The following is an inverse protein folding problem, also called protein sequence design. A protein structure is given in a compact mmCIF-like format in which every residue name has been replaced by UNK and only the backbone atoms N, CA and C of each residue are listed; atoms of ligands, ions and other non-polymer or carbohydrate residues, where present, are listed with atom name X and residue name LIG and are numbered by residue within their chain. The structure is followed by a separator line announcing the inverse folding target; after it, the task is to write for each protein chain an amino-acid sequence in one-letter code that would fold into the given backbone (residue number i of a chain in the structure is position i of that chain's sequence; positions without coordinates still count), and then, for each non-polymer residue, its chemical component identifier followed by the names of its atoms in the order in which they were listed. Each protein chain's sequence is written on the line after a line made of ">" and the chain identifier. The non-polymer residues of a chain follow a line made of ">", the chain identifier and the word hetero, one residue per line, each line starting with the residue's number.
data_IF_829451557071
#
_entry.id   IF_829451557071
#
_cell.length_a   1.000
_cell.length_b   1.000
_cell.length_c   1.000
_cell.angle_alpha   90.00
_cell.angle_beta   90.00
_cell.angle_gamma   90.00
#
_symmetry.space_group_name_H-M   'P 1'
#
loop_
_entity.id
_entity.type
_entity.pdbx_description
1 polymer ?
#
# COMPACT_ATOMS: atom_id res chain seq x y z
N UNK A 1 64.51 -16.90 24.97
CA UNK A 1 63.37 -15.52 25.14
C UNK A 1 62.48 -15.57 24.12
N UNK A 2 61.04 -16.13 25.23
CA UNK A 2 60.07 -15.61 24.55
C UNK A 2 59.35 -14.10 24.28
N UNK A 3 58.62 -13.37 23.09
CA UNK A 3 57.72 -12.16 22.85
C UNK A 3 56.81 -12.55 22.55
N UNK A 4 55.60 -12.53 23.12
CA UNK A 4 54.02 -12.54 22.54
C UNK A 4 53.98 -11.35 22.77
N UNK A 5 53.16 -10.84 21.09
CA UNK A 5 52.46 -9.41 21.36
C UNK A 5 50.91 -9.70 19.93
N UNK A 6 50.33 -10.44 21.07
CA UNK A 6 49.00 -10.64 20.66
C UNK A 6 48.04 -9.39 20.77
N UNK A 7 48.04 -7.75 20.09
CA UNK A 7 47.36 -7.09 19.50
C UNK A 7 45.91 -7.20 20.24
N UNK A 8 44.96 -7.51 21.02
CA UNK A 8 43.92 -7.37 20.69
C UNK A 8 43.23 -5.93 19.92
N UNK A 9 43.21 -5.81 18.33
CA UNK A 9 42.99 -4.63 17.91
C UNK A 9 41.46 -5.19 18.36
N UNK A 10 40.45 -3.74 18.85
CA UNK A 10 39.17 -3.45 19.04
C UNK A 10 38.36 -4.07 17.91
N UNK A 11 37.42 -5.15 17.24
CA UNK A 11 36.75 -5.10 16.33
C UNK A 11 35.21 -4.01 15.87
N UNK A 12 35.17 -2.97 17.31
CA UNK A 12 34.17 -2.23 17.50
C UNK A 12 34.41 -1.05 16.77
N UNK A 13 35.34 -0.89 15.46
CA UNK A 13 35.16 0.79 14.94
C UNK A 13 34.67 0.08 14.08
N UNK A 14 33.61 0.43 13.09
CA UNK A 14 33.20 0.68 11.66
C UNK A 14 31.44 0.45 11.78
N UNK A 15 31.03 0.43 12.33
CA UNK A 15 29.32 0.33 12.28
C UNK A 15 28.98 1.67 12.20
N UNK A 16 29.70 2.53 11.23
CA UNK A 16 28.51 3.80 11.09
C UNK A 16 27.74 3.38 10.63
N UNK A 17 26.19 4.18 11.72
CA UNK A 17 24.30 3.98 11.14
C UNK A 17 25.11 4.41 9.84
N UNK A 18 24.45 3.13 8.64
CA UNK A 18 24.42 3.96 7.42
C UNK A 18 23.27 4.73 7.21
N UNK A 19 23.48 5.91 7.21
CA UNK A 19 22.44 6.91 6.93
C UNK A 19 20.93 5.94 6.06
N UNK A 20 19.98 5.91 6.99
CA UNK A 20 18.71 5.09 6.32
C UNK A 20 18.32 6.24 6.08
N UNK A 21 18.66 6.96 4.62
CA UNK A 21 18.05 7.74 3.29
C UNK A 21 16.34 6.64 4.09
N UNK A 22 15.18 7.36 4.36
CA UNK A 22 14.23 6.81 3.50
C UNK A 22 13.75 6.80 2.32
N UNK A 23 13.40 5.55 1.66
CA UNK A 23 13.04 5.24 0.42
C UNK A 23 12.34 5.75 -0.15
N UNK A 24 12.10 6.33 -1.24
CA UNK A 24 10.96 6.78 -2.03
C UNK A 24 10.16 5.94 -2.26
N UNK A 25 8.38 6.02 -1.92
CA UNK A 25 7.75 4.96 -2.40
C UNK A 25 6.34 6.17 -2.99
N UNK A 26 5.76 4.90 -4.10
CA UNK A 26 4.72 5.45 -4.81
C UNK A 26 3.71 3.91 -4.29
N UNK A 27 2.41 4.52 -4.18
CA UNK A 27 1.36 3.56 -4.18
C UNK A 27 0.64 3.22 -5.38
N UNK A 28 0.34 1.88 -6.17
CA UNK A 28 -0.79 1.87 -7.05
C UNK A 28 -1.55 1.26 -6.49
N UNK A 29 -3.23 1.87 -6.69
CA UNK A 29 -4.00 1.17 -5.59
C UNK A 29 -5.37 1.13 -6.59
N UNK A 30 -5.43 -0.52 -6.69
CA UNK A 30 -6.87 -0.75 -7.48
C UNK A 30 -8.04 -0.76 -6.36
N UNK A 31 -8.76 0.38 -6.67
CA UNK A 31 -9.81 0.58 -5.72
C UNK A 31 -11.21 -0.43 -4.86
N UNK A 32 -11.28 -1.49 -5.90
CA UNK A 32 -11.97 -2.67 -6.11
C UNK A 32 -11.18 -3.91 -5.53
N UNK A 33 -9.99 -3.74 -5.43
CA UNK A 33 -9.13 -4.58 -4.33
C UNK A 33 -8.82 -3.92 -2.90
N UNK A 34 -9.11 -2.95 -3.29
CA UNK A 34 -8.73 -2.11 -1.52
C UNK A 34 -9.79 -2.50 -0.92
N UNK A 35 -10.99 -2.58 -1.78
CA UNK A 35 -12.60 -2.64 -1.03
C UNK A 35 -12.66 -3.86 -0.71
N UNK A 36 -12.34 -4.83 -1.48
CA UNK A 36 -12.57 -6.30 -1.13
C UNK A 36 -11.85 -6.84 0.25
N UNK A 37 -10.31 -6.15 0.29
CA UNK A 37 -9.65 -6.34 1.08
C UNK A 37 -10.21 -6.22 1.92
N UNK A 38 -10.83 -5.02 2.40
CA UNK A 38 -11.70 -4.24 3.41
C UNK A 38 -12.71 -5.21 4.04
N UNK A 39 -13.36 -5.44 3.08
CA UNK A 39 -14.45 -6.63 3.39
C UNK A 39 -14.21 -8.00 3.56
N UNK A 40 -13.31 -8.08 3.49
CA UNK A 40 -12.54 -9.74 4.27
C UNK A 40 -13.31 -10.25 5.34
N UNK A 41 -14.43 -10.56 5.96
CA UNK A 41 -14.99 -11.15 7.04
C UNK A 41 -15.68 -10.16 7.66
N UNK A 42 -16.07 -8.98 6.94
CA UNK A 42 -17.05 -7.84 7.49
C UNK A 42 -18.13 -7.37 6.75
N UNK A 43 -18.95 -6.54 7.03
CA UNK A 43 -19.87 -5.47 6.62
C UNK A 43 -18.86 -4.51 6.10
N UNK A 44 -18.46 -4.51 5.01
CA UNK A 44 -17.13 -3.47 4.48
C UNK A 44 -17.82 -2.33 3.89
N UNK A 45 -17.32 -0.92 3.80
CA UNK A 45 -17.77 -0.05 3.45
C UNK A 45 -18.52 0.24 1.90
N UNK A 46 -19.71 0.58 2.10
CA UNK A 46 -20.29 0.80 0.82
C UNK A 46 -19.75 1.65 -0.29
N UNK A 47 -19.55 1.28 -1.54
CA UNK A 47 -18.29 1.92 -2.47
C UNK A 47 -18.47 3.03 -3.16
N UNK A 48 -20.02 3.68 -2.82
CA UNK A 48 -19.86 5.32 -3.22
C UNK A 48 -19.51 6.12 -2.10
N UNK A 49 -18.80 5.85 -0.68
CA UNK A 49 -18.55 6.93 0.12
C UNK A 49 -17.01 6.26 0.44
N UNK A 50 -15.97 5.95 -0.51
CA UNK A 50 -15.16 5.70 0.24
C UNK A 50 -13.93 7.29 0.65
N UNK A 51 -13.94 7.31 2.31
CA UNK A 51 -12.84 8.10 2.94
C UNK A 51 -11.37 7.84 2.86
N UNK A 52 -10.78 8.42 1.85
CA UNK A 52 -9.24 8.32 0.88
C UNK A 52 -8.24 9.61 2.06
N UNK A 53 -9.14 10.70 2.95
CA UNK A 53 -7.86 11.19 3.53
C UNK A 53 -6.69 10.94 4.44
N UNK A 54 -7.04 9.87 5.06
CA UNK A 54 -6.40 9.19 5.83
C UNK A 54 -5.52 7.96 5.14
N UNK A 55 -5.86 7.76 3.77
CA UNK A 55 -4.81 6.85 3.21
C UNK A 55 -3.06 6.44 3.28
N UNK A 56 -3.12 7.99 2.76
CA UNK A 56 -1.89 7.55 3.00
C UNK A 56 -0.95 7.55 4.03
N UNK A 57 -1.42 8.38 5.53
CA UNK A 57 -0.98 7.88 6.39
C UNK A 57 -1.11 5.99 7.08
N UNK A 58 -1.93 5.52 6.84
CA UNK A 58 -2.82 4.13 7.23
C UNK A 58 -1.56 3.38 5.97
N UNK A 59 -1.22 3.76 4.67
CA UNK A 59 -0.18 3.26 4.27
C UNK A 59 0.73 2.96 4.69
N UNK A 60 1.46 4.30 4.99
CA UNK A 60 3.05 4.20 5.73
C UNK A 60 2.93 3.63 7.07
N UNK A 61 1.99 3.98 8.00
CA UNK A 61 1.81 2.86 9.06
C UNK A 61 2.03 0.90 8.40
N UNK A 62 1.30 0.47 7.59
CA UNK A 62 1.59 -0.47 7.30
C UNK A 62 3.04 -0.81 6.75
N UNK A 63 3.45 0.05 5.97
CA UNK A 63 4.81 -0.23 5.06
C UNK A 63 6.16 -0.32 6.79
N UNK A 64 5.55 0.83 7.43
CA UNK A 64 6.24 0.42 8.76
C UNK A 64 6.40 -0.84 9.67
N UNK A 65 5.40 -1.64 9.63
CA UNK A 65 5.28 -2.68 10.50
C UNK A 65 5.77 -3.72 9.63
N UNK A 66 5.52 -3.54 8.14
CA UNK A 66 6.32 -4.70 7.11
C UNK A 66 7.95 -4.51 7.59
N UNK A 67 8.15 -3.31 8.34
CA UNK A 67 9.81 -2.96 8.36
C UNK A 67 10.20 -2.10 7.20
N UNK A 68 9.42 -1.11 6.82
CA UNK A 68 10.08 -0.45 5.44
C UNK A 68 10.04 1.21 5.95
N UNK A 69 11.10 1.46 6.17
CA UNK A 69 11.57 3.14 6.45
C UNK A 69 11.28 3.35 5.07
N UNK A 70 10.33 4.04 4.60
CA UNK A 70 9.64 4.91 3.19
C UNK A 70 9.03 6.16 3.37
N UNK A 71 9.15 6.77 2.86
CA UNK A 71 8.03 7.84 2.36
C UNK A 71 7.23 8.12 1.26
N UNK A 72 5.92 7.87 1.21
CA UNK A 72 4.65 7.91 0.47
C UNK A 72 4.54 8.85 -0.33
N UNK A 73 5.08 9.17 -1.60
CA UNK A 73 5.28 10.28 -2.65
C UNK A 73 3.87 10.87 -3.29
N UNK A 74 2.95 9.64 -3.64
CA UNK A 74 2.66 9.76 -4.32
C UNK A 74 1.42 8.67 -4.37
N UNK A 75 0.04 8.64 -4.82
CA UNK A 75 -0.91 7.52 -4.40
C UNK A 75 -1.38 7.58 -5.79
N UNK A 76 -1.55 6.84 -6.99
CA UNK A 76 -2.57 6.53 -7.63
C UNK A 76 -3.67 5.62 -7.45
N UNK A 77 -4.56 6.66 -7.56
CA UNK A 77 -6.11 5.63 -7.50
C UNK A 77 -6.52 4.87 -8.31
N UNK A 78 -6.59 3.82 -8.92
CA UNK A 78 -7.36 3.39 -10.30
C UNK A 78 -9.10 3.17 -9.18
N UNK A 79 -9.64 3.23 -10.42
CA UNK A 79 -11.13 3.70 -10.10
C UNK A 79 -11.89 3.89 -11.24
N UNK A 80 -13.06 3.19 -11.66
CA UNK A 80 -14.42 3.48 -12.27
C UNK A 80 -14.75 4.90 -12.35
N UNK A 81 -15.55 5.26 -13.70
CA UNK A 81 -15.21 6.77 -13.85
C UNK A 81 -16.50 7.12 -12.77
N UNK A 82 -17.30 6.72 -11.81
CA UNK A 82 -17.91 7.77 -11.05
C UNK A 82 -17.50 8.45 -9.83
N UNK A 83 -16.37 7.80 -9.35
CA UNK A 83 -15.51 8.11 -8.20
C UNK A 83 -14.72 9.19 -7.98
N UNK A 84 -14.85 10.51 -7.98
CA UNK A 84 -14.05 11.43 -7.74
C UNK A 84 -14.42 12.18 -6.60
N UNK A 85 -13.50 12.24 -5.83
CA UNK A 85 -13.00 13.10 -4.65
C UNK A 85 -11.88 13.15 -5.10
N UNK A 86 -11.02 14.68 -5.05
CA UNK A 86 -9.64 14.87 -5.39
C UNK A 86 -9.09 14.65 -3.58
N UNK A 87 -7.93 14.22 -3.73
CA UNK A 87 -7.32 13.96 -2.27
C UNK A 87 -5.90 14.45 -2.78
N UNK A 88 -5.00 15.21 -2.28
CA UNK A 88 -4.12 16.45 -1.76
C UNK A 88 -3.38 14.91 -1.87
N UNK A 89 -2.03 14.86 -2.98
CA UNK A 89 -1.21 13.42 -3.11
C UNK A 89 -2.08 12.16 -3.49
N UNK A 90 -3.09 12.53 -4.09
CA UNK A 90 -3.66 11.05 -5.01
C UNK A 90 -3.96 11.55 -6.23
N UNK A 91 -3.44 10.33 -7.30
CA UNK A 91 -4.04 10.67 -8.79
C UNK A 91 -4.81 9.59 -9.29
N UNK A 92 -6.40 10.42 -8.65
CA UNK A 92 -6.95 9.57 -9.87
C UNK A 92 -7.03 9.24 -11.12
N UNK A 93 -6.81 7.63 -11.30
CA UNK A 93 -6.74 7.05 -13.08
C UNK A 93 -8.26 6.15 -13.20
N UNK A 94 -8.94 6.91 -13.79
CA UNK A 94 -9.92 6.44 -14.52
C UNK A 94 -9.62 5.22 -14.98
N UNK A 95 -10.13 3.91 -14.82
CA UNK A 95 -10.41 2.73 -15.74
C UNK A 95 -11.99 2.62 -16.02
N UNK A 96 -11.91 1.41 -16.95
CA UNK A 96 -13.57 0.79 -16.97
C UNK A 96 -13.73 -0.19 -15.84
N UNK A 97 -14.76 -0.30 -16.00
CA UNK A 97 -15.51 -1.57 -14.99
C UNK A 97 -14.76 -2.76 -15.53
N UNK A 98 -14.76 -3.34 -14.23
CA UNK A 98 -14.51 -4.75 -14.65
C UNK A 98 -15.15 -5.65 -15.32
N UNK A 99 -16.16 -5.41 -14.67
CA UNK A 99 -17.45 -6.26 -15.43
C UNK A 99 -17.48 -5.95 -16.88
N UNK A 100 -17.00 -4.65 -17.18
CA UNK A 100 -17.45 -4.39 -18.80
C UNK A 100 -16.09 -4.73 -20.08
N UNK A 101 -15.12 -5.05 -19.25
CA UNK A 101 -13.67 -5.48 -20.02
C UNK A 101 -12.80 -6.81 -19.17
N UNK A 102 -13.49 -6.95 -18.49
CA UNK A 102 -12.77 -8.61 -17.53
C UNK A 102 -11.20 -7.78 -16.90
N UNK A 103 -11.52 -6.45 -16.86
CA UNK A 103 -10.05 -5.91 -16.11
C UNK A 103 -9.13 -5.20 -16.95
N UNK A 104 -9.21 -5.16 -18.32
CA UNK A 104 -8.24 -5.49 -18.90
C UNK A 104 -7.43 -3.55 -19.31
N UNK A 105 -8.57 -2.77 -18.86
CA UNK A 105 -8.08 -1.39 -19.15
C UNK A 105 -7.76 -0.98 -17.97
N UNK A 106 -7.85 -1.93 -16.53
CA UNK A 106 -7.41 -1.46 -15.27
C UNK A 106 -5.70 -2.26 -15.22
N UNK A 107 -5.56 -3.22 -16.03
CA UNK A 107 -4.22 -4.40 -16.69
C UNK A 107 -4.06 -3.07 -17.25
N UNK A 108 -4.20 -2.74 -18.49
CA UNK A 108 -3.08 -2.17 -19.30
C UNK A 108 -2.83 -0.72 -18.90
N UNK A 109 -3.46 0.28 -17.93
CA UNK A 109 -3.25 1.16 -16.99
C UNK A 109 -1.98 1.26 -15.96
N UNK A 110 -2.47 0.49 -15.11
CA UNK A 110 -1.33 -0.04 -13.99
C UNK A 110 -0.28 -0.30 -14.60
N UNK A 111 -0.40 -1.62 -15.17
CA UNK A 111 0.55 -2.13 -15.69
C UNK A 111 1.99 -0.85 -16.42
N UNK A 112 1.04 -0.23 -17.57
CA UNK A 112 1.99 1.29 -17.69
C UNK A 112 2.25 2.51 -16.63
N UNK A 113 1.64 2.61 -16.23
CA UNK A 113 2.01 3.34 -15.04
C UNK A 113 3.47 3.02 -14.05
N UNK A 114 3.21 1.04 -13.93
CA UNK A 114 4.17 0.68 -13.22
C UNK A 114 5.84 0.94 -14.07
N UNK A 115 5.61 0.38 -15.54
CA UNK A 115 6.88 0.23 -16.38
C UNK A 115 7.29 1.70 -16.19
N UNK A 116 6.41 2.43 -16.44
CA UNK A 116 7.05 4.20 -16.97
C UNK A 116 7.91 4.71 -15.09
N UNK A 117 7.15 4.08 -13.78
CA UNK A 117 8.13 4.25 -12.80
C UNK A 117 9.77 3.63 -12.61
N UNK A 118 9.47 2.30 -12.98
CA UNK A 118 10.29 1.61 -13.46
C UNK A 118 11.19 2.37 -13.93
N UNK A 119 11.25 2.34 -15.69
CA UNK A 119 11.95 3.25 -16.43
C UNK A 119 12.66 4.46 -16.27
N UNK A 120 11.69 5.15 -15.96
CA UNK A 120 12.16 6.75 -14.97
C UNK A 120 12.85 6.77 -13.68
N UNK A 121 12.96 5.58 -12.87
CA UNK A 121 13.53 5.67 -11.79
C UNK A 121 13.14 6.70 -10.33
N UNK A 122 11.50 6.64 -10.47
CA UNK A 122 10.94 8.07 -9.96
C UNK A 122 10.91 7.68 -8.68
N UNK A 123 10.76 6.31 -8.12
CA UNK A 123 10.80 6.26 -6.99
C UNK A 123 11.99 4.55 -6.77
N UNK A 124 12.29 4.19 -5.61
CA UNK A 124 12.53 3.18 -5.08
C UNK A 124 11.73 2.27 -4.70
N UNK A 125 10.86 2.15 -4.45
CA UNK A 125 9.87 1.29 -3.73
C UNK A 125 8.48 1.78 -4.60
N UNK A 126 7.91 0.66 -4.81
CA UNK A 126 6.15 0.69 -5.45
C UNK A 126 5.42 -0.49 -4.41
N UNK A 127 4.28 0.36 -4.07
CA UNK A 127 3.40 -0.77 -3.40
C UNK A 127 2.16 -1.00 -3.85
N UNK A 128 2.08 -2.12 -4.63
CA UNK A 128 0.56 -2.39 -5.27
C UNK A 128 -0.06 -2.76 -4.58
N UNK A 129 -1.35 -2.31 -4.66
CA UNK A 129 -2.84 -3.34 -4.27
C UNK A 129 -3.38 -3.76 -5.49
N UNK A 130 -3.50 -4.91 -6.09
CA UNK A 130 -4.42 -5.67 -6.89
C UNK A 130 -4.06 -7.29 -6.65
N UNK A 131 -4.84 -7.81 -6.73
CA UNK A 131 -4.91 -9.23 -6.97
C UNK A 131 -4.78 -10.18 -7.87
N UNK A 132 -4.91 -9.49 -9.20
CA UNK A 132 -4.29 -9.82 -10.45
C UNK A 132 -3.46 -10.32 -10.52
N UNK A 133 -3.29 -11.81 -11.18
CA UNK A 133 -2.39 -12.16 -11.35
C UNK A 133 -1.88 -12.10 -12.84
N UNK A 134 -2.36 -11.60 -13.27
CA UNK A 134 -1.43 -10.87 -15.00
C UNK A 134 -0.85 -9.67 -14.72
N UNK A 135 -0.48 -9.27 -13.67
CA UNK A 135 0.77 -8.23 -13.21
C UNK A 135 2.00 -8.88 -13.40
N UNK A 136 1.99 -10.21 -12.81
CA UNK A 136 3.50 -10.91 -12.62
C UNK A 136 4.61 -10.30 -13.98
N UNK A 137 4.53 -10.34 -14.83
CA UNK A 137 5.45 -10.01 -16.04
C UNK A 137 5.59 -8.57 -15.87
N UNK A 138 4.68 -7.74 -15.74
CA UNK A 138 5.31 -6.32 -15.14
C UNK A 138 5.79 -6.25 -13.75
N UNK A 139 5.37 -6.74 -12.98
CA UNK A 139 6.23 -6.99 -11.51
C UNK A 139 7.80 -7.34 -11.96
N UNK A 140 8.16 -8.42 -12.76
CA UNK A 140 9.24 -8.68 -12.76
C UNK A 140 10.13 -7.77 -13.62
N UNK A 141 9.50 -7.71 -14.85
CA UNK A 141 9.99 -6.43 -15.40
C UNK A 141 10.31 -5.47 -14.63
N UNK A 142 9.81 -4.91 -14.20
CA UNK A 142 10.13 -3.51 -13.18
C UNK A 142 11.55 -4.22 -11.56
N UNK A 143 11.05 -5.19 -11.11
CA UNK A 143 12.08 -5.46 -10.49
C UNK A 143 13.31 -5.63 -11.10
N UNK A 144 13.61 -5.98 -12.43
CA UNK A 144 14.78 -6.63 -13.03
C UNK A 144 15.51 -5.44 -12.81
N UNK A 145 14.64 -3.94 -13.49
CA UNK A 145 15.61 -2.37 -13.18
C UNK A 145 15.80 -2.27 -11.79
N UNK A 146 15.64 -2.38 -10.92
CA UNK A 146 16.04 -2.46 -9.42
C UNK A 146 14.80 -1.95 -8.87
N UNK A 147 13.70 -2.03 -8.70
CA UNK A 147 12.49 -1.13 -8.15
C UNK A 147 11.61 -2.46 -7.24
N UNK A 148 11.74 -2.28 -6.40
CA UNK A 148 11.43 -2.99 -5.37
C UNK A 148 9.82 -2.71 -5.49
N UNK A 149 9.17 -4.04 -5.33
CA UNK A 149 7.56 -3.96 -5.43
C UNK A 149 6.80 -4.55 -4.18
N UNK A 150 5.93 -4.00 -3.43
CA UNK A 150 5.60 -4.56 -2.57
C UNK A 150 4.39 -4.46 -2.35
N UNK A 151 3.53 -6.04 -2.07
CA UNK A 151 2.27 -5.79 -2.54
C UNK A 151 1.56 -6.30 -0.99
N UNK A 152 0.08 -5.30 -1.41
CA UNK A 152 -0.39 -5.21 -0.02
C UNK A 152 -1.15 -6.19 0.19
N UNK A 153 -1.38 -6.84 1.24
CA UNK A 153 -2.09 -7.84 1.54
C UNK A 153 -3.35 -8.01 3.48
N UNK A 154 -4.05 -9.10 2.86
CA UNK A 154 -4.47 -9.16 4.33
C UNK A 154 -3.98 -10.73 5.44
N UNK A 155 -4.41 -11.34 6.17
CA UNK A 155 -3.71 -12.23 6.89
C UNK A 155 -3.87 -13.31 6.72
N UNK A 156 -4.47 -13.59 5.52
CA UNK A 156 -4.01 -14.69 4.76
C UNK A 156 -3.21 -15.27 4.10
N UNK A 157 -2.05 -13.66 3.75
CA UNK A 157 -1.04 -13.55 3.52
C UNK A 157 0.28 -14.92 4.63
N UNK A 158 0.12 -14.64 5.67
CA UNK A 158 0.47 -14.88 6.97
C UNK A 158 0.74 -16.84 6.80
N UNK A 159 -0.35 -17.51 6.07
CA UNK A 159 -0.16 -18.85 5.77
C UNK A 159 -0.21 -19.10 4.14
N UNK A 160 1.63 -18.79 3.63
CA UNK A 160 1.80 -19.17 2.41
C UNK A 160 0.56 -20.83 1.76
N UNK A 161 1.36 -21.41 2.38
CA UNK A 161 0.94 -22.91 1.87
C UNK A 161 -0.31 -22.87 2.13
N UNK A 162 -1.20 -22.31 3.02
CA UNK A 162 -2.86 -22.76 2.76
C UNK A 162 -3.22 -21.55 1.69
N UNK A 163 -2.43 -20.42 1.50
CA UNK A 163 -3.03 -19.62 0.55
C UNK A 163 -3.12 -20.29 -1.03
N UNK A 164 -1.83 -20.92 -1.90
CA UNK A 164 -1.50 -21.40 -2.90
C UNK A 164 -2.41 -22.76 -3.04
N UNK A 165 -2.99 -23.39 -2.45
CA UNK A 165 -3.89 -24.12 -2.11
C UNK A 165 -5.57 -23.87 -2.43
N UNK A 166 -5.90 -22.81 -1.65
CA UNK A 166 -7.17 -21.66 -1.88
C UNK A 166 -7.02 -20.90 -2.96
N UNK A 167 -6.47 -19.94 -3.48
CA UNK A 167 -5.88 -19.22 -4.23
C UNK A 167 -4.86 -19.17 -4.61
N UNK A 168 -4.59 -20.23 -5.88
CA UNK A 168 -3.08 -20.38 -6.55
C UNK A 168 -2.43 -18.79 -6.80
N UNK A 169 -3.68 -18.09 -7.83
CA UNK A 169 -3.37 -17.04 -8.58
C UNK A 169 -2.44 -15.80 -7.00
N UNK A 170 -3.11 -15.81 -6.64
CA UNK A 170 -3.11 -14.64 -5.47
C UNK A 170 -1.73 -15.47 -4.68
N UNK A 171 -1.84 -16.31 -4.04
CA UNK A 171 -0.36 -17.32 -3.60
C UNK A 171 0.60 -16.45 -5.09
N UNK A 172 0.87 -16.97 -5.78
CA UNK A 172 1.69 -16.57 -7.15
C UNK A 172 1.77 -15.13 -7.02
N UNK A 173 1.09 -13.87 -6.79
CA UNK A 173 0.92 -12.83 -6.81
C UNK A 173 1.97 -12.47 -5.81
N UNK A 174 1.82 -13.10 -4.63
CA UNK A 174 2.67 -12.42 -2.70
C UNK A 174 3.70 -12.97 -3.26
N UNK A 175 3.98 -14.22 -3.40
CA UNK A 175 5.25 -14.56 -3.72
C UNK A 175 6.31 -14.14 -4.91
N UNK A 176 5.97 -13.12 -5.25
CA UNK A 176 6.55 -12.24 -6.54
C UNK A 176 7.12 -10.92 -5.36
N UNK A 177 6.40 -10.72 -4.46
CA UNK A 177 6.92 -9.63 -3.54
C UNK A 177 7.98 -9.66 -3.12
N UNK A 178 8.71 -8.43 -3.35
CA UNK A 178 9.94 -8.56 -2.55
C UNK A 178 9.49 -7.92 -0.95
N UNK A 179 8.23 -7.42 -0.42
CA UNK A 179 7.45 -7.69 0.62
C UNK A 179 6.44 -7.70 0.61
N UNK A 180 5.35 -8.36 1.52
CA UNK A 180 4.18 -8.45 1.35
C UNK A 180 4.10 -7.30 2.78
N UNK A 181 2.92 -6.36 2.54
CA UNK A 181 2.87 -5.63 3.64
C UNK A 181 1.30 -5.70 4.14
N UNK A 182 1.13 -6.66 5.26
CA UNK A 182 0.13 -7.22 5.45
C UNK A 182 -1.07 -6.30 6.18
N UNK A 183 -2.23 -6.10 6.07
CA UNK A 183 -3.04 -5.37 6.92
C UNK A 183 -4.33 -6.01 7.50
N UNK A 184 -4.96 -5.36 8.82
CA UNK A 184 -6.02 -5.68 9.18
C UNK A 184 -7.07 -5.59 8.48
N UNK A 185 -7.98 -6.11 7.81
CA UNK A 185 -9.24 -6.00 7.16
C UNK A 185 -9.92 -5.03 8.31
N UNK A 186 -10.00 -5.30 9.34
CA UNK A 186 -10.94 -4.03 9.94
C UNK A 186 -10.40 -2.99 10.32
N UNK A 187 -9.18 -2.84 10.29
CA UNK A 187 -8.77 -1.32 10.62
C UNK A 187 -8.40 -0.57 9.29
N UNK A 188 -8.54 -1.38 7.96
CA UNK A 188 -8.53 -0.60 6.92
C UNK A 188 -10.46 -0.40 6.11
N UNK A 189 -10.82 -0.87 6.66
CA UNK A 189 -12.43 -1.09 6.52
C UNK A 189 -13.08 0.14 7.32
N UNK A 190 -12.37 0.53 8.82
CA UNK A 190 -12.96 1.56 9.52
C UNK A 190 -12.19 2.85 8.86
N UNK A 191 -10.73 3.17 8.19
CA UNK A 191 -10.55 3.65 7.90
C UNK A 191 -11.00 4.29 6.48
N UNK A 192 -11.47 3.25 5.81
CA UNK A 192 -12.34 3.79 4.32
C UNK A 192 -13.65 4.24 4.49
N UNK A 193 -13.78 3.68 5.69
CA UNK A 193 -15.22 4.80 6.52
C UNK A 193 -15.46 5.95 6.87
N UNK A 194 -14.02 6.15 7.20
CA UNK A 194 -13.71 7.56 7.95
C UNK A 194 -14.29 7.58 9.10
N UNK A 195 -13.85 7.53 10.50
CA UNK A 195 -14.26 7.76 11.68
C UNK A 195 -15.60 8.88 11.41
N UNK A 196 -16.60 8.14 11.66
CA UNK A 196 -17.85 8.79 12.04
C UNK A 196 -17.56 8.88 13.10
N UNK A 197 -16.89 10.06 13.66
CA UNK A 197 -17.17 10.61 15.18
C UNK A 197 -16.06 11.42 15.59
N UNK A 198 -15.72 12.65 14.78
CA UNK A 198 -15.91 13.90 15.58
C UNK A 198 -17.01 14.05 16.04
N UNK A 199 -18.15 14.76 16.92
CA UNK A 199 -19.07 15.43 17.50
C UNK A 199 -18.28 16.46 17.20
N UNK A 200 -19.25 17.50 15.96
CA UNK A 200 -18.89 19.09 16.27
C UNK A 200 -19.25 19.80 17.39
N UNK A 201 -18.82 20.32 18.42
CA UNK A 201 -18.74 20.41 19.61
C UNK A 201 -20.00 21.56 19.39
N UNK A 202 -21.46 20.88 20.25
CA UNK A 202 -22.92 21.90 20.36
C UNK A 202 -22.45 22.64 21.07
N UNK A 203 -22.45 23.66 20.08
CA UNK A 203 -22.72 25.44 20.46
C UNK A 203 -24.20 24.89 21.26
N UNK A 204 -23.80 25.30 22.95
CA UNK A 204 -25.09 25.42 23.33
C UNK A 204 -25.71 27.07 23.17
N UNK A 205 -26.48 27.12 22.78
CA UNK A 205 -27.10 28.65 22.55
C UNK A 205 -27.71 28.47 23.95
N UNK A 206 -27.49 29.78 24.56
CA UNK A 206 -27.32 30.32 25.90
C UNK A 206 -28.77 30.60 25.58
N UNK A 207 -29.50 30.70 25.98
CA UNK A 207 -31.23 30.77 26.04
C UNK A 207 -31.27 32.50 26.88
N UNK A 208 -31.51 33.27 25.84
CA UNK A 208 -31.39 34.81 26.48
C UNK A 208 -32.26 35.37 27.11
N UNK A 209 -32.07 36.24 28.41
CA UNK A 209 -33.17 36.57 29.40
C UNK A 209 -33.18 37.29 29.07
N UNK A 210 -34.77 37.65 28.30
CA UNK A 210 -35.64 38.71 28.36
C UNK A 210 -36.16 39.20 29.32
N UNK A 211 -35.13 40.50 29.59
CA UNK A 211 -35.60 41.41 30.67
C UNK A 211 -36.32 42.85 29.61
#
# INVERSE_FOLDING_TARGET
>A
MKRDYFSHASKDAYRQPLDQQSGSCIALIDARFLVWLAQHNQAGPKKDALNRFDLAQFLIGALGHAGLDVSIKRIYWYAEENEVLDVDGQIVRKVLSHDSDGGISLLKTLGQDLSRLAQSKACDHVLLATDDERFLTAIDDAQLTGLQIHILADDAASNMQQLHQSDPGWGRLLSQADRRVVVQAKSLAEMLQGSASKEAPQVQEDPEVIR
#
